data_IF_367467162585
#
_entry.id   IF_367467162585
#
_cell.length_a   1.000
_cell.length_b   1.000
_cell.length_c   1.000
_cell.angle_alpha   90.00
_cell.angle_beta   90.00
_cell.angle_gamma   90.00
#
_symmetry.space_group_name_H-M   'P 1'
#
loop_
_entity.id
_entity.type
_entity.pdbx_description
1 polymer ?
#
# COMPACT_ATOMS: atom_id res chain seq x y z
N UNK A 1 9.86 9.13 14.21
CA UNK A 1 9.29 7.82 13.17
C UNK A 1 7.93 7.49 13.39
N UNK A 2 7.41 8.99 13.04
CA UNK A 2 5.44 8.11 12.66
C UNK A 2 5.54 7.06 12.49
N UNK A 3 4.55 6.01 13.25
CA UNK A 3 4.07 4.96 13.16
C UNK A 3 2.47 5.03 13.06
N UNK A 4 2.21 4.31 11.75
CA UNK A 4 0.59 4.23 11.82
C UNK A 4 0.19 3.04 11.84
N UNK A 5 -1.11 2.64 13.18
CA UNK A 5 -1.99 1.98 13.10
C UNK A 5 -2.29 1.05 11.31
N UNK A 6 -3.20 -0.18 11.38
CA UNK A 6 -4.33 -0.64 10.11
C UNK A 6 -4.86 0.42 10.13
N UNK A 7 -5.61 0.60 11.05
CA UNK A 7 -6.54 1.48 10.79
C UNK A 7 -6.73 3.01 10.31
N UNK A 8 -5.39 3.49 10.89
CA UNK A 8 -4.81 4.94 10.38
C UNK A 8 -4.68 4.91 8.81
N UNK A 9 -3.60 3.92 8.33
CA UNK A 9 -3.39 3.51 7.27
C UNK A 9 -4.97 3.53 6.61
N UNK A 10 -5.44 2.41 6.81
CA UNK A 10 -6.85 2.24 6.15
C UNK A 10 -7.48 3.85 5.76
N UNK A 11 -7.86 4.65 7.00
CA UNK A 11 -8.42 5.70 7.04
C UNK A 11 -7.76 6.36 5.59
N UNK A 12 -6.74 6.81 5.98
CA UNK A 12 -5.65 7.57 4.75
C UNK A 12 -6.06 7.09 3.22
N UNK A 13 -5.99 5.94 3.01
CA UNK A 13 -6.12 5.22 2.06
C UNK A 13 -7.51 5.04 1.42
N UNK A 14 -8.78 5.81 2.07
CA UNK A 14 -9.97 5.45 1.91
C UNK A 14 -9.90 3.99 1.78
N UNK A 15 -9.61 2.93 2.46
CA UNK A 15 -9.92 1.82 2.07
C UNK A 15 -10.41 0.70 3.10
N UNK A 16 -11.13 -0.51 3.33
CA UNK A 16 -11.18 -1.19 4.63
C UNK A 16 -9.94 -1.73 5.14
N UNK A 17 -9.63 -1.94 6.42
CA UNK A 17 -8.72 -2.43 7.21
C UNK A 17 -8.74 -3.81 6.69
N UNK A 18 -9.56 -4.67 6.11
CA UNK A 18 -9.51 -6.00 5.73
C UNK A 18 -8.68 -6.20 5.02
N UNK A 19 -8.64 -5.37 3.45
CA UNK A 19 -7.88 -5.50 2.36
C UNK A 19 -6.17 -5.20 2.70
N UNK A 20 -6.05 -3.94 4.03
CA UNK A 20 -4.17 -4.58 4.34
C UNK A 20 -4.28 -5.78 5.01
N UNK A 21 -5.14 -6.44 5.73
CA UNK A 21 -5.25 -7.48 6.42
C UNK A 21 -4.74 -8.44 5.03
N UNK A 22 -5.45 -8.65 3.86
CA UNK A 22 -5.59 -9.62 2.81
C UNK A 22 -3.88 -8.99 2.45
N UNK A 23 -3.52 -8.23 1.73
CA UNK A 23 -2.76 -7.56 1.67
C UNK A 23 -1.39 -8.47 2.31
N UNK A 24 -1.50 -8.33 3.57
CA UNK A 24 -0.25 -8.65 4.38
C UNK A 24 -0.21 -10.23 4.03
N UNK A 25 -1.10 -11.08 4.18
CA UNK A 25 -1.74 -12.45 3.66
C UNK A 25 -0.77 -12.83 2.56
N UNK A 26 -0.81 -11.78 1.53
CA UNK A 26 -0.25 -12.19 0.12
C UNK A 26 0.50 -11.46 -0.22
N UNK A 27 1.34 -10.67 0.50
CA UNK A 27 2.83 -10.25 0.78
C UNK A 27 2.94 -8.82 -0.23
N UNK A 28 1.92 -8.69 -0.34
CA UNK A 28 1.83 -6.70 -0.93
C UNK A 28 1.41 -6.13 0.04
N UNK A 29 2.01 -4.59 -0.38
CA UNK A 29 1.99 -3.52 0.48
C UNK A 29 3.06 -2.83 0.52
N UNK A 30 2.95 -1.97 1.82
CA UNK A 30 3.98 -1.53 2.34
C UNK A 30 4.90 -2.27 3.35
N UNK A 31 5.87 -2.42 4.00
CA UNK A 31 6.51 -2.98 4.67
C UNK A 31 5.96 -2.34 6.51
N UNK A 32 5.78 -3.35 7.26
CA UNK A 32 5.40 -3.28 8.33
C UNK A 32 6.38 -3.82 9.25
N UNK A 33 5.83 -3.16 10.61
CA UNK A 33 6.52 -4.02 11.79
C UNK A 33 5.46 -4.89 12.67
N UNK A 34 5.82 -6.23 13.10
CA UNK A 34 5.25 -7.21 13.72
C UNK A 34 5.48 -6.73 15.03
N UNK A 35 4.69 -6.60 16.20
CA UNK A 35 4.91 -7.06 17.25
C UNK A 35 4.06 -7.44 17.95
N UNK A 36 4.31 -9.09 18.53
CA UNK A 36 2.99 -9.51 18.74
C UNK A 36 1.75 -9.91 18.16
N UNK A 37 0.70 -9.76 18.18
CA UNK A 37 -0.55 -9.42 17.75
C UNK A 37 -0.72 -7.85 16.78
N UNK A 38 -0.16 -6.97 17.26
CA UNK A 38 -0.02 -5.54 16.94
C UNK A 38 0.40 -5.15 15.37
N UNK A 39 0.37 -4.51 14.02
CA UNK A 39 1.17 -4.51 13.39
C UNK A 39 0.60 -2.59 13.02
N UNK A 40 2.51 -2.53 12.74
CA UNK A 40 2.23 -0.74 12.35
C UNK A 40 3.07 -0.92 11.28
N UNK A 41 2.67 0.67 10.10
CA UNK A 41 3.41 0.93 9.38
C UNK A 41 4.59 1.76 9.56
N UNK A 42 5.50 2.20 8.85
CA UNK A 42 5.98 3.53 9.40
C UNK A 42 5.57 4.09 8.06
N UNK A 43 5.94 5.64 8.25
CA UNK A 43 5.40 6.81 7.22
C UNK A 43 6.36 6.89 6.26
N UNK A 44 7.69 6.34 6.37
CA UNK A 44 8.62 6.61 5.09
C UNK A 44 7.93 5.39 4.45
N UNK A 45 8.14 4.09 4.84
CA UNK A 45 7.69 2.66 4.15
C UNK A 45 6.00 3.18 3.14
N UNK A 46 5.34 3.52 3.99
CA UNK A 46 3.90 4.25 3.03
C UNK A 46 4.05 5.01 2.35
N UNK A 47 5.00 6.03 2.40
CA UNK A 47 5.48 7.28 1.52
C UNK A 47 6.24 6.54 0.13
N UNK A 48 7.29 5.31 0.53
CA UNK A 48 7.69 4.67 -0.38
C UNK A 48 7.12 4.13 -1.32
N UNK A 49 6.31 3.05 -0.65
CA UNK A 49 4.99 2.47 -1.36
C UNK A 49 4.17 3.24 -2.25
N UNK A 50 3.53 4.48 -1.63
CA UNK A 50 3.09 5.33 -2.51
C UNK A 50 3.37 6.05 -3.41
N UNK A 51 4.77 6.19 -3.79
CA UNK A 51 5.59 6.72 -4.77
C UNK A 51 6.05 5.63 -5.74
N UNK A 52 5.66 4.20 -5.51
CA UNK A 52 5.86 2.83 -6.66
C UNK A 52 4.31 3.07 -6.81
N UNK A 53 3.54 3.59 -6.57
CA UNK A 53 2.09 3.51 -7.27
C UNK A 53 1.46 4.20 -7.98
N UNK A 54 2.34 5.55 -8.42
CA UNK A 54 1.73 6.59 -9.19
C UNK A 54 1.46 6.15 -10.43
N UNK A 55 0.40 5.62 -11.22
CA UNK A 55 0.40 5.49 -12.50
C UNK A 55 -0.16 7.14 -13.21
N UNK A 56 0.45 6.65 -14.69
CA UNK A 56 -0.53 7.40 -15.17
C UNK A 56 -2.43 7.39 -16.43
N UNK A 57 -2.31 6.49 -16.55
CA UNK A 57 -3.47 5.31 -16.77
C UNK A 57 -3.58 4.13 -16.00
N UNK A 58 -5.11 3.61 -16.24
CA UNK A 58 -5.29 2.52 -15.11
C UNK A 58 -4.87 1.35 -15.84
N UNK A 59 -5.06 1.35 -17.31
CA UNK A 59 -4.67 0.20 -18.22
C UNK A 59 -3.04 0.34 -18.50
N UNK A 60 -2.11 -0.58 -19.05
CA UNK A 60 -0.98 -0.50 -19.77
C UNK A 60 -0.85 0.39 -20.90
N UNK A 61 -0.12 1.20 -21.64
CA UNK A 61 0.61 1.36 -22.32
C UNK A 61 -0.46 0.94 -24.16
N UNK A 62 -1.40 1.84 -24.46
CA UNK A 62 -2.05 1.18 -25.74
C UNK A 62 -1.12 0.95 -26.53
N UNK A 63 -1.15 0.12 -26.90
CA UNK A 63 0.03 -0.62 -28.05
C UNK A 63 -0.13 0.45 -29.53
N UNK A 64 0.65 1.14 -29.66
CA UNK A 64 0.50 2.38 -31.01
C UNK A 64 0.81 1.18 -31.81
N UNK A 65 0.52 0.84 -32.70
CA UNK A 65 0.35 -0.39 -33.64
C UNK A 65 0.81 1.08 -34.80
N UNK A 66 2.52 -0.02 -34.65
CA UNK A 66 3.04 0.82 -36.11
C UNK A 66 2.55 0.12 -37.60
N UNK A 67 2.32 1.09 -37.98
CA UNK A 67 1.88 0.51 -39.57
C UNK A 67 3.03 0.44 -40.37
#
# INVERSE_FOLDING_TARGET
>A
MTKLTQDQLATRWHMSPRTLEQWRWLGKGPRFLKIGARVLYDEAEIEAFEAGQVCQNTHGPIGTGVL
#
